data_IF_802688773032
#
_entry.id   IF_802688773032
#
_cell.length_a   1.000
_cell.length_b   1.000
_cell.length_c   1.000
_cell.angle_alpha   90.00
_cell.angle_beta   90.00
_cell.angle_gamma   90.00
#
_symmetry.space_group_name_H-M   'P 1'
#
loop_
_entity.id
_entity.type
_entity.pdbx_description
1 polymer ?
#
# COMPACT_ATOMS: atom_id res chain seq x y z
N UNK A 1 22.30 -13.31 16.40
CA UNK A 1 20.86 -14.04 16.47
C UNK A 1 20.42 -14.06 15.25
N UNK A 2 20.71 -14.67 14.30
CA UNK A 2 20.08 -14.21 12.66
C UNK A 2 18.62 -15.10 12.82
N UNK A 3 17.47 -13.74 12.94
CA UNK A 3 16.32 -14.07 12.89
C UNK A 3 16.03 -14.36 11.77
N UNK A 4 15.50 -15.72 11.62
CA UNK A 4 15.20 -17.08 10.81
C UNK A 4 14.15 -15.78 10.12
N UNK A 5 14.08 -16.21 8.53
CA UNK A 5 13.39 -15.19 7.31
C UNK A 5 12.11 -16.67 7.35
N UNK A 6 10.92 -15.75 7.56
CA UNK A 6 9.70 -16.55 7.49
C UNK A 6 9.95 -17.56 6.45
N UNK A 7 10.17 -18.56 6.33
CA UNK A 7 10.66 -19.78 5.11
C UNK A 7 8.78 -19.26 4.19
N UNK A 8 7.87 -19.47 4.91
CA UNK A 8 6.40 -19.20 4.23
C UNK A 8 6.52 -17.80 3.29
N UNK A 9 7.14 -16.88 4.41
CA UNK A 9 7.18 -15.34 3.72
C UNK A 9 7.48 -15.81 2.09
N UNK A 10 8.69 -16.00 2.36
CA UNK A 10 9.49 -15.85 1.11
C UNK A 10 9.28 -17.11 0.12
N UNK A 11 8.44 -18.11 0.35
CA UNK A 11 7.93 -18.44 -0.89
C UNK A 11 6.92 -17.85 -1.62
N UNK A 12 5.67 -17.47 -0.47
CA UNK A 12 4.79 -16.75 -1.04
C UNK A 12 4.86 -15.98 -1.95
N UNK A 13 6.42 -14.10 -1.37
CA UNK A 13 6.83 -13.20 -1.86
C UNK A 13 7.35 -14.02 -3.23
N UNK A 14 7.50 -15.18 -3.44
CA UNK A 14 8.67 -15.78 -5.19
C UNK A 14 7.47 -15.99 -5.92
N UNK A 15 6.16 -16.24 -5.23
CA UNK A 15 4.74 -16.60 -5.99
C UNK A 15 4.48 -15.67 -6.63
N UNK A 16 4.11 -14.98 -5.75
CA UNK A 16 3.69 -13.40 -5.88
C UNK A 16 4.14 -12.74 -6.90
N UNK A 17 5.58 -12.49 -6.88
CA UNK A 17 6.68 -11.84 -8.23
C UNK A 17 6.53 -12.47 -9.16
N UNK A 18 6.37 -13.60 -9.35
CA UNK A 18 6.28 -14.43 -10.41
C UNK A 18 5.19 -14.40 -11.44
N UNK A 19 4.42 -14.30 -10.35
CA UNK A 19 2.57 -14.03 -10.85
C UNK A 19 2.52 -12.46 -11.16
N UNK A 20 3.05 -11.47 -10.42
CA UNK A 20 3.13 -9.95 -10.54
C UNK A 20 3.43 -9.50 -12.02
N UNK A 21 4.54 -10.34 -12.95
CA UNK A 21 5.39 -10.36 -14.23
C UNK A 21 4.26 -10.48 -15.03
N UNK A 22 3.25 -11.23 -14.73
CA UNK A 22 2.27 -11.54 -15.84
C UNK A 22 1.29 -10.93 -15.80
N UNK A 23 0.88 -10.41 -14.89
CA UNK A 23 -0.26 -9.24 -14.24
C UNK A 23 -0.31 -7.83 -15.05
N UNK A 24 -0.95 -7.80 -15.76
CA UNK A 24 -1.67 -6.68 -16.97
C UNK A 24 -2.23 -6.04 -15.51
N UNK A 25 -2.13 -4.91 -15.62
CA UNK A 25 -2.53 -3.50 -14.88
C UNK A 25 -2.98 -2.60 -15.85
N UNK A 26 -4.39 -2.39 -15.56
CA UNK A 26 -4.58 -1.37 -16.38
C UNK A 26 -5.40 -0.16 -15.31
N UNK A 27 -4.94 0.99 -14.59
CA UNK A 27 -5.42 1.70 -13.58
C UNK A 27 -6.71 2.68 -14.67
N UNK A 28 -7.63 2.81 -13.67
CA UNK A 28 -8.76 3.66 -14.47
C UNK A 28 -8.89 4.74 -14.28
N UNK A 29 -8.88 6.23 -15.19
CA UNK A 29 -8.64 7.28 -15.35
C UNK A 29 -9.31 8.01 -14.42
N UNK A 30 -9.42 8.83 -13.58
CA UNK A 30 -10.03 9.95 -12.26
C UNK A 30 -9.72 11.15 -13.48
N UNK A 31 -10.86 11.80 -14.16
CA UNK A 31 -10.57 13.06 -14.60
C UNK A 31 -12.19 13.44 -13.93
N UNK A 32 -11.22 15.10 -13.72
CA UNK A 32 -12.26 16.39 -13.18
C UNK A 32 -12.93 16.93 -14.06
N UNK A 33 -14.10 17.34 -13.59
CA UNK A 33 -15.08 18.17 -14.81
C UNK A 33 -15.82 18.77 -13.74
N UNK A 34 -15.62 20.62 -13.76
CA UNK A 34 -16.18 21.48 -13.11
C UNK A 34 -16.36 21.34 -11.33
N UNK A 35 -15.11 20.59 -11.31
CA UNK A 35 -14.56 20.01 -9.63
C UNK A 35 -15.58 19.03 -9.02
N UNK A 36 -16.04 18.34 -10.11
CA UNK A 36 -16.33 17.02 -9.80
C UNK A 36 -15.55 15.98 -10.36
N UNK A 37 -15.37 14.87 -9.28
CA UNK A 37 -14.24 13.62 -9.99
C UNK A 37 -15.28 12.81 -10.60
N UNK A 38 -14.68 12.05 -11.50
CA UNK A 38 -15.21 11.02 -11.79
C UNK A 38 -14.16 9.88 -12.32
N UNK A 39 -14.72 8.67 -12.22
CA UNK A 39 -14.27 7.56 -12.28
C UNK A 39 -14.80 6.33 -13.69
N UNK A 40 -14.71 5.98 -14.93
CA UNK A 40 -15.06 5.43 -15.51
C UNK A 40 -16.79 6.24 -15.84
N UNK A 41 -16.81 7.00 -16.09
CA UNK A 41 -18.40 7.74 -16.12
C UNK A 41 -19.18 8.17 -14.94
N UNK A 42 -18.84 7.42 -13.92
CA UNK A 42 -19.34 7.62 -12.38
C UNK A 42 -18.82 8.56 -11.83
N UNK A 43 -19.57 9.63 -11.13
CA UNK A 43 -18.83 10.64 -10.11
C UNK A 43 -18.44 9.58 -9.12
N UNK A 44 -16.86 10.08 -8.26
CA UNK A 44 -16.84 9.72 -6.93
C UNK A 44 -17.08 10.32 -5.69
N UNK A 45 -17.79 11.14 -5.82
CA UNK A 45 -18.27 11.90 -4.60
C UNK A 45 -19.93 12.32 -5.09
N UNK A 46 -20.17 12.06 -3.61
CA UNK A 46 -22.06 12.49 -3.78
C UNK A 46 -22.36 13.87 -3.92
N UNK A 47 -23.45 14.60 -3.85
CA UNK A 47 -23.59 15.71 -3.89
C UNK A 47 -23.33 16.70 -2.62
N UNK A 48 -23.41 16.61 -1.10
CA UNK A 48 -22.58 16.95 -0.64
C UNK A 48 -20.77 16.74 -0.72
N UNK A 49 -19.84 15.88 -1.51
CA UNK A 49 -18.83 16.10 -2.00
C UNK A 49 -18.11 14.89 -1.30
N UNK A 50 -18.69 14.04 -0.18
CA UNK A 50 -18.01 12.77 0.40
C UNK A 50 -17.36 12.02 -0.79
N UNK A 51 -16.35 11.27 -0.73
CA UNK A 51 -16.34 10.31 -1.24
C UNK A 51 -16.89 8.77 -0.98
N UNK A 52 -17.40 8.42 -2.52
CA UNK A 52 -18.15 7.07 -2.79
C UNK A 52 -17.73 6.20 -2.22
N UNK A 53 -17.67 4.98 -1.57
CA UNK A 53 -16.44 4.21 -1.27
C UNK A 53 -16.56 2.99 -2.25
N UNK A 54 -17.72 2.63 -3.08
CA UNK A 54 -17.71 1.31 -4.19
C UNK A 54 -18.85 1.64 -4.76
N UNK A 55 -19.27 1.80 -6.08
CA UNK A 55 -20.01 1.49 -7.07
C UNK A 55 -20.12 0.00 -8.10
N UNK A 56 -20.89 -0.35 -8.96
CA UNK A 56 -20.81 -1.37 -9.87
C UNK A 56 -19.28 -1.85 -10.45
N UNK A 57 -18.58 -0.39 -10.81
CA UNK A 57 -17.36 -0.99 -11.46
C UNK A 57 -16.45 -0.34 -10.69
N UNK A 58 -16.16 -0.59 -9.97
CA UNK A 58 -14.88 -0.07 -8.63
C UNK A 58 -14.68 -0.14 -7.26
N UNK A 59 -13.69 -0.06 -6.22
CA UNK A 59 -13.93 -0.01 -5.03
C UNK A 59 -12.86 1.48 -4.79
N UNK A 60 -13.41 2.15 -4.18
CA UNK A 60 -12.21 3.57 -3.94
C UNK A 60 -11.84 3.49 -2.11
N UNK A 61 -10.62 3.15 -2.19
CA UNK A 61 -9.77 3.33 -1.16
C UNK A 61 -9.62 4.47 0.04
N UNK A 62 -9.59 4.33 1.18
CA UNK A 62 -8.98 5.81 2.00
C UNK A 62 -9.51 5.13 3.57
N UNK A 63 -8.75 5.79 4.11
CA UNK A 63 -9.10 5.80 5.46
C UNK A 63 -10.17 6.39 6.16
N UNK A 64 -10.44 7.62 5.19
CA UNK A 64 -11.59 8.64 5.87
C UNK A 64 -12.98 8.12 4.98
N UNK A 65 -12.75 7.02 3.79
CA UNK A 65 -13.94 6.94 3.46
C UNK A 65 -14.95 6.27 4.19
N UNK A 66 -16.22 6.27 3.96
CA UNK A 66 -16.91 5.54 4.71
C UNK A 66 -17.04 4.03 3.93
N UNK A 67 -17.06 2.85 4.52
CA UNK A 67 -16.97 1.90 3.49
C UNK A 67 -16.13 0.29 4.09
N UNK A 68 -16.69 -0.01 4.40
CA UNK A 68 -15.86 -1.33 5.32
C UNK A 68 -14.60 -1.78 4.12
N UNK A 69 -15.22 -1.73 3.24
CA UNK A 69 -13.89 -2.60 2.70
C UNK A 69 -12.78 -1.41 2.12
N UNK A 70 -13.45 -0.44 1.92
CA UNK A 70 -12.59 0.99 1.34
C UNK A 70 -11.42 1.26 2.36
N UNK A 71 -12.43 1.14 3.99
CA UNK A 71 -10.80 1.29 5.16
C UNK A 71 -10.22 0.09 5.14
N UNK A 72 -10.76 -0.91 5.17
CA UNK A 72 -10.15 -2.09 5.65
C UNK A 72 -8.80 -2.36 4.74
N UNK A 73 -8.95 -1.62 3.20
CA UNK A 73 -7.41 -1.99 2.22
C UNK A 73 -6.71 -0.77 2.24
N UNK A 74 -6.96 0.22 3.18
CA UNK A 74 -5.70 1.79 3.26
C UNK A 74 -4.97 0.99 4.39
N UNK A 75 -3.38 1.67 3.51
CA UNK A 75 -2.76 1.58 4.20
C UNK A 75 -2.36 1.74 5.54
N UNK A 76 -3.30 3.24 5.94
CA UNK A 76 -3.86 3.54 7.49
C UNK A 76 -4.31 2.73 8.41
N UNK A 77 -5.00 1.19 7.69
CA UNK A 77 -5.27 0.47 8.58
C UNK A 77 -4.65 0.02 10.14
N UNK A 78 -5.11 -0.03 10.90
CA UNK A 78 -4.23 -0.57 11.79
C UNK A 78 -4.43 -2.29 12.22
N UNK A 79 -3.54 -2.82 11.13
CA UNK A 79 -3.07 -4.33 10.95
C UNK A 79 -1.62 -4.30 11.44
N UNK A 80 -1.72 -5.59 12.24
CA UNK A 80 -0.33 -5.47 12.91
C UNK A 80 0.27 -6.63 12.24
N UNK A 81 1.50 -6.71 12.06
CA UNK A 81 2.26 -8.03 11.10
C UNK A 81 3.66 -7.93 11.59
N UNK A 82 4.16 -8.95 11.41
CA UNK A 82 5.64 -9.22 11.32
C UNK A 82 6.64 -9.08 9.57
N UNK A 83 7.27 -8.10 9.85
CA UNK A 83 7.66 -7.39 8.62
C UNK A 83 9.88 -7.71 8.73
N UNK A 84 10.06 -9.02 8.10
CA UNK A 84 11.63 -9.13 8.28
C UNK A 84 11.35 -9.70 10.50
N UNK A 85 12.54 -8.92 11.00
CA UNK A 85 12.29 -9.08 12.56
C UNK A 85 11.86 -7.89 12.86
N UNK A 86 11.36 -7.12 12.57
CA UNK A 86 9.91 -5.78 13.31
C UNK A 86 9.13 -6.13 13.37
N UNK A 87 8.29 -5.77 14.09
CA UNK A 87 6.59 -5.80 14.35
C UNK A 87 6.07 -4.61 13.83
N UNK A 88 5.37 -4.81 12.57
CA UNK A 88 5.22 -3.07 12.40
C UNK A 88 3.52 -3.03 12.65
N UNK A 89 3.02 -1.65 12.98
CA UNK A 89 1.33 -1.61 13.06
C UNK A 89 0.52 -1.25 12.35
N UNK A 90 1.42 -0.84 10.97
CA UNK A 90 0.47 -0.81 9.80
C UNK A 90 1.61 -0.67 8.85
N UNK A 91 1.00 -1.11 7.64
CA UNK A 91 1.78 -0.60 5.96
C UNK A 91 2.10 0.73 6.19
N UNK A 92 1.30 1.78 6.66
CA UNK A 92 1.89 3.13 6.66
C UNK A 92 2.91 3.72 7.34
N UNK A 93 3.42 2.91 8.45
CA UNK A 93 4.10 2.82 9.26
C UNK A 93 5.44 2.34 9.00
N UNK A 94 5.53 1.52 7.60
CA UNK A 94 6.63 1.09 7.23
C UNK A 94 6.80 2.21 5.95
N UNK A 95 6.14 2.56 5.19
CA UNK A 95 5.74 4.01 3.82
C UNK A 95 6.23 5.14 5.29
N UNK A 96 6.54 5.43 6.26
CA UNK A 96 6.69 6.44 6.83
C UNK A 96 8.08 6.35 7.34
N UNK A 97 8.49 5.07 7.90
CA UNK A 97 9.13 4.95 8.38
C UNK A 97 10.95 4.87 7.21
N UNK A 98 10.67 4.20 6.18
CA UNK A 98 11.40 4.63 4.87
C UNK A 98 11.66 5.83 4.40
N UNK A 99 11.52 6.51 4.77
CA UNK A 99 11.63 8.23 4.76
C UNK A 99 12.65 8.35 5.25
N UNK A 100 13.15 8.26 6.55
CA UNK A 100 14.19 8.48 7.77
C UNK A 100 15.23 7.57 7.29
N UNK A 101 16.73 7.89 7.56
CA UNK A 101 17.81 7.27 7.12
C UNK A 101 18.68 6.32 8.52
N UNK A 102 18.04 7.07 9.31
CA UNK A 102 18.67 6.40 10.64
C UNK A 102 17.19 5.19 11.08
N UNK A 103 18.04 4.13 11.25
CA UNK A 103 17.81 2.79 11.36
C UNK A 103 16.80 3.22 13.28
N UNK A 104 17.08 3.63 14.04
CA UNK A 104 16.31 3.56 15.59
C UNK A 104 15.30 4.48 15.02
N UNK A 105 15.36 5.68 14.27
CA UNK A 105 13.91 6.68 14.19
C UNK A 105 12.73 5.48 13.38
N UNK A 106 13.26 4.62 12.13
CA UNK A 106 12.61 3.43 11.79
C UNK A 106 12.04 2.99 12.59
N UNK A 107 12.93 2.37 13.98
CA UNK A 107 11.81 1.40 15.07
C UNK A 107 11.15 2.47 15.48
N UNK A 108 11.38 3.54 16.02
CA UNK A 108 10.10 4.23 16.62
C UNK A 108 9.24 3.91 15.73
N UNK A 109 8.93 4.16 14.23
CA UNK A 109 8.07 4.75 13.64
C UNK A 109 6.88 3.70 13.94
N UNK A 110 7.68 2.34 13.55
CA UNK A 110 7.08 0.92 13.32
C UNK A 110 6.31 0.95 14.76
N UNK A 111 6.13 1.52 15.47
CA UNK A 111 5.40 0.74 17.04
C UNK A 111 4.02 2.37 16.64
N UNK A 112 3.66 2.57 15.65
CA UNK A 112 2.72 3.85 15.37
C UNK A 112 1.94 3.02 14.46
N UNK A 113 0.49 3.15 14.23
CA UNK A 113 -0.02 2.48 12.93
C UNK A 113 -0.86 3.83 12.28
N UNK A 114 -1.76 3.85 11.43
CA UNK A 114 -1.84 4.59 10.87
C UNK A 114 -2.11 5.84 10.38
N UNK A 115 -2.82 6.65 11.02
CA UNK A 115 -2.61 8.69 10.68
C UNK A 115 -1.77 8.95 11.99
N UNK A 116 -1.32 7.86 13.15
CA UNK A 116 -0.38 8.42 13.82
C UNK A 116 0.94 8.65 13.06
N UNK A 117 1.27 7.28 13.02
CA UNK A 117 2.86 7.09 11.76
C UNK A 117 2.61 8.05 10.54
N UNK A 118 1.81 8.44 9.80
CA UNK A 118 1.77 9.62 9.00
C UNK A 118 1.98 10.59 9.62
N UNK A 119 1.47 10.75 11.17
CA UNK A 119 1.87 12.81 11.56
C UNK A 119 3.36 12.55 11.89
N UNK A 120 3.96 11.55 12.50
CA UNK A 120 5.04 11.51 12.43
C UNK A 120 6.27 12.11 11.59
N UNK A 121 6.07 11.80 10.19
CA UNK A 121 6.68 12.67 9.16
C UNK A 121 6.72 14.00 9.25
N UNK A 122 5.44 15.00 9.42
CA UNK A 122 5.34 16.40 9.91
C UNK A 122 6.63 17.09 10.47
N UNK A 123 7.10 16.28 12.16
CA UNK A 123 7.81 16.49 12.37
C UNK A 123 9.34 17.15 12.52
N UNK A 124 9.88 16.10 11.41
CA UNK A 124 11.24 15.52 11.10
C UNK A 124 11.51 16.59 9.96
N UNK A 125 12.66 17.04 9.68
CA UNK A 125 13.44 16.87 7.89
C UNK A 125 13.94 16.16 7.71
N UNK A 126 13.18 15.42 6.12
CA UNK A 126 13.99 14.33 5.94
C UNK A 126 14.25 14.43 4.33
N UNK A 127 15.09 14.26 3.10
CA UNK A 127 15.35 15.15 1.63
C UNK A 127 14.74 13.76 1.01
N UNK A 128 14.06 13.13 1.47
CA UNK A 128 13.79 11.88 0.37
C UNK A 128 13.38 12.31 -1.20
N UNK A 129 12.55 13.58 -1.08
CA UNK A 129 11.92 14.40 -1.86
C UNK A 129 12.91 14.98 -2.98
N UNK A 130 14.10 15.42 -2.18
CA UNK A 130 15.29 15.95 -3.28
C UNK A 130 16.03 14.91 -3.80
N UNK A 131 16.38 14.10 -2.82
CA UNK A 131 17.48 12.96 -3.09
C UNK A 131 16.50 11.45 -4.11
N UNK A 132 15.68 11.39 -4.48
CA UNK A 132 14.93 10.52 -4.66
C UNK A 132 15.98 8.84 -4.08
N UNK A 133 16.06 8.86 -2.94
CA UNK A 133 16.14 7.40 -2.06
C UNK A 133 15.52 7.66 -1.07
N UNK A 134 15.13 6.50 -0.96
CA UNK A 134 14.44 5.88 0.48
C UNK A 134 15.49 5.28 1.55
N UNK A 135 15.00 5.20 2.28
CA UNK A 135 16.11 4.00 3.22
C UNK A 135 15.48 3.17 4.03
N UNK A 136 16.56 1.85 4.19
CA UNK A 136 16.29 0.35 4.46
C UNK A 136 16.90 0.42 5.51
N UNK A 137 17.15 0.40 6.96
CA UNK A 137 17.75 0.17 8.14
C UNK A 137 19.21 0.57 8.03
N UNK A 138 19.35 1.86 7.57
CA UNK A 138 20.48 2.42 6.92
C UNK A 138 20.98 2.28 5.77
N UNK A 139 20.59 1.30 4.72
CA UNK A 139 21.31 1.16 3.60
C UNK A 139 20.21 2.44 2.80
N UNK A 140 20.77 3.17 1.46
CA UNK A 140 19.96 3.93 0.85
C UNK A 140 19.71 3.33 -0.56
N UNK A 141 17.72 3.14 -0.56
CA UNK A 141 17.40 2.58 -2.01
C UNK A 141 16.83 3.41 -2.31
N UNK A 142 17.16 3.12 -4.06
CA UNK A 142 16.76 4.25 -4.98
C UNK A 142 15.61 4.20 -5.40
N UNK A 143 14.40 5.26 -5.41
CA UNK A 143 13.16 5.10 -5.50
C UNK A 143 12.59 4.08 -6.38
N UNK A 144 12.70 4.22 -7.22
CA UNK A 144 12.34 3.86 -8.63
C UNK A 144 13.39 2.50 -8.87
N UNK A 145 14.25 1.85 -8.28
CA UNK A 145 14.97 0.64 -8.30
C UNK A 145 14.13 -0.48 -8.18
N UNK A 146 14.12 -2.27 -8.48
CA UNK A 146 14.13 -2.96 -8.73
C UNK A 146 13.75 -3.17 -6.87
N UNK A 147 14.76 -2.79 -6.02
CA UNK A 147 15.41 -3.35 -4.41
C UNK A 147 14.32 -2.36 -3.92
N UNK A 148 13.53 -1.36 -4.30
CA UNK A 148 12.33 -0.69 -4.05
C UNK A 148 11.20 -1.36 -4.41
N UNK A 149 11.01 -1.97 -5.28
CA UNK A 149 9.43 -3.24 -5.59
C UNK A 149 9.82 -4.14 -5.08
N UNK A 150 11.04 -4.53 -5.04
CA UNK A 150 11.17 -5.80 -3.78
C UNK A 150 10.69 -5.76 -2.44
N UNK A 151 10.98 -4.25 -2.56
CA UNK A 151 11.00 -4.27 -0.66
C UNK A 151 9.01 -4.02 -0.17
N UNK A 152 8.81 -3.41 -1.65
CA UNK A 152 7.35 -2.74 -1.50
C UNK A 152 6.33 -4.12 -1.11
N UNK A 153 6.59 -4.85 -2.35
CA UNK A 153 6.07 -6.47 -2.49
C UNK A 153 6.20 -6.80 -1.27
N UNK A 154 7.40 -7.23 -0.60
CA UNK A 154 7.97 -8.16 0.47
C UNK A 154 6.71 -7.63 2.03
N UNK A 155 6.64 -6.63 1.61
CA UNK A 155 5.85 -5.68 3.19
C UNK A 155 4.74 -5.91 2.82
N UNK A 156 3.65 -6.13 1.41
CA UNK A 156 2.25 -6.24 1.33
C UNK A 156 2.26 -7.84 1.33
N UNK A 157 2.58 -8.40 1.14
CA UNK A 157 3.15 -9.82 1.43
C UNK A 157 2.89 -10.63 2.75
N UNK A 158 4.18 -10.03 4.12
CA UNK A 158 4.14 -9.75 5.30
C UNK A 158 2.98 -9.65 6.04
N UNK A 159 1.96 -8.06 5.60
CA UNK A 159 0.88 -7.43 5.47
C UNK A 159 -0.21 -8.99 5.93
N UNK A 160 -0.45 -9.80 4.32
CA UNK A 160 -1.00 -10.85 4.56
C UNK A 160 -0.91 -11.68 6.05
N UNK A 161 -0.07 -11.98 6.66
CA UNK A 161 0.05 -12.64 8.13
C UNK A 161 -1.22 -12.12 8.83
N UNK A 162 -1.62 -10.49 8.34
CA UNK A 162 -2.81 -10.30 9.48
C UNK A 162 -4.16 -11.09 8.58
N UNK A 163 -4.89 -11.64 9.30
CA UNK A 163 -5.82 -12.26 8.49
C UNK A 163 -7.14 -11.84 8.14
N UNK A 164 -7.45 -10.55 8.78
CA UNK A 164 -8.42 -9.36 8.75
C UNK A 164 -7.69 -8.83 7.43
N UNK A 165 -6.97 -8.69 7.27
CA UNK A 165 -6.16 -8.14 5.74
C UNK A 165 -6.26 -9.02 4.67
N UNK A 166 -5.51 -10.16 5.13
CA UNK A 166 -5.90 -11.39 3.96
C UNK A 166 -7.44 -11.14 3.38
N UNK A 167 -8.45 -11.32 4.33
CA UNK A 167 -9.77 -11.73 3.87
C UNK A 167 -9.56 -10.28 3.00
N UNK A 168 -9.91 -8.93 3.66
CA UNK A 168 -9.98 -7.65 2.47
C UNK A 168 -9.47 -7.79 1.08
N UNK A 169 -8.45 -8.30 0.95
CA UNK A 169 -7.95 -8.16 0.06
C UNK A 169 -8.37 -9.55 -0.76
N UNK A 170 -8.61 -10.43 -0.44
CA UNK A 170 -9.29 -11.67 -1.02
C UNK A 170 -10.71 -11.23 -1.87
N UNK A 171 -11.49 -10.76 -0.73
CA UNK A 171 -13.05 -10.11 -0.82
C UNK A 171 -13.35 -9.01 -1.63
N UNK A 172 -11.50 -8.64 -2.65
CA UNK A 172 -11.67 -7.43 -3.52
C UNK A 172 -12.12 -8.24 -4.72
N UNK A 173 -13.60 -7.92 -5.73
CA UNK A 173 -13.83 -8.38 -6.87
C UNK A 173 -14.18 -7.47 -7.95
N UNK A 174 -13.57 -6.25 -7.28
CA UNK A 174 -13.80 -4.94 -8.30
C UNK A 174 -12.50 -4.33 -8.53
N UNK A 175 -11.99 -3.46 -9.65
CA UNK A 175 -11.13 -2.85 -9.55
C UNK A 175 -10.72 -2.06 -8.66
N UNK A 176 -9.51 -1.62 -7.91
CA UNK A 176 -8.94 -0.36 -6.61
C UNK A 176 -9.07 0.82 -7.08
N UNK A 177 -9.77 1.75 -6.88
CA UNK A 177 -9.05 2.61 -7.40
C UNK A 177 -8.57 3.80 -5.53
N UNK A 178 -7.60 4.89 -5.79
CA UNK A 178 -7.54 5.59 -4.48
C UNK A 178 -7.65 6.82 -4.76
N UNK A 179 -8.11 7.92 -5.30
CA UNK A 179 -8.92 8.85 -5.84
C UNK A 179 -8.11 9.78 -4.65
N UNK A 180 -8.25 9.51 -3.45
CA UNK A 180 -7.05 10.78 -2.69
C UNK A 180 -5.85 10.53 -2.55
N UNK A 181 -5.29 9.43 -3.39
CA UNK A 181 -3.61 9.37 -3.62
C UNK A 181 -2.62 10.33 -4.56
N UNK A 182 -1.90 10.65 -4.25
CA UNK A 182 -0.84 11.50 -4.99
C UNK A 182 -0.55 10.41 -6.65
N UNK A 183 -0.46 11.14 -7.65
CA UNK A 183 0.08 10.61 -8.47
C UNK A 183 1.56 10.81 -8.68
N UNK A 184 2.31 11.96 -8.39
CA UNK A 184 3.59 12.23 -8.64
C UNK A 184 4.82 11.46 -7.49
N UNK A 185 5.97 10.94 -8.01
CA UNK A 185 6.65 10.48 -6.73
C UNK A 185 7.08 11.44 -6.11
N UNK A 186 7.49 12.72 -6.83
CA UNK A 186 8.43 13.80 -5.81
C UNK A 186 7.36 14.41 -5.07
N UNK A 187 6.07 13.66 -4.78
CA UNK A 187 5.26 13.82 -3.71
C UNK A 187 4.90 13.11 -3.14
N UNK A 188 5.24 11.71 -2.88
CA UNK A 188 5.15 10.65 -2.18
C UNK A 188 5.61 9.30 -2.57
N UNK A 189 6.37 8.76 -1.24
CA UNK A 189 7.12 7.62 -1.83
C UNK A 189 6.32 6.63 -2.67
N UNK A 190 4.96 6.69 -2.38
CA UNK A 190 4.21 5.43 -3.45
C UNK A 190 2.78 6.07 -3.65
N UNK A 191 2.89 6.14 -4.91
CA UNK A 191 1.87 6.90 -5.77
C UNK A 191 0.23 5.83 -5.86
N UNK A 192 -0.47 6.55 -6.14
CA UNK A 192 -1.82 6.51 -6.54
C UNK A 192 -1.09 4.66 -7.17
N UNK A 193 -0.82 5.07 -8.53
CA UNK A 193 -0.92 3.65 -9.50
C UNK A 193 0.38 2.51 -8.69
N UNK A 194 1.35 2.89 -7.91
CA UNK A 194 1.56 1.69 -7.24
C UNK A 194 0.72 1.30 -6.10
N UNK A 195 -0.15 2.11 -5.85
CA UNK A 195 -0.85 1.13 -4.60
C UNK A 195 -1.54 0.56 -5.57
N UNK A 196 -2.54 1.36 -6.33
CA UNK A 196 -3.70 0.43 -7.42
C UNK A 196 -3.22 -0.91 -7.68
N UNK A 197 -2.08 -0.96 -8.37
CA UNK A 197 -1.29 -1.61 -9.32
C UNK A 197 -1.15 -2.93 -7.13
N UNK A 198 -0.83 -2.46 -6.35
CA UNK A 198 0.00 -3.64 -5.58
C UNK A 198 -1.48 -4.53 -4.81
N UNK A 199 -2.93 -3.51 -4.45
CA UNK A 199 -3.47 -4.26 -4.32
C UNK A 199 -4.12 -4.46 -5.29
N UNK A 200 -4.52 -4.26 -6.69
CA UNK A 200 -5.20 -5.33 -7.64
C UNK A 200 -4.63 -6.49 -7.68
N UNK A 201 -3.32 -6.37 -8.17
CA UNK A 201 -2.32 -7.77 -8.17
C UNK A 201 -2.27 -8.75 -7.01
N UNK A 202 -2.50 -8.64 -5.79
CA UNK A 202 -2.24 -9.12 -4.81
C UNK A 202 -3.73 -9.97 -4.82
N UNK A 203 -4.65 -8.75 -4.73
CA UNK A 203 -6.41 -9.67 -4.98
C UNK A 203 -6.32 -11.10 -6.31
N UNK A 204 -6.13 -10.99 -7.30
CA UNK A 204 -5.71 -11.37 -8.50
C UNK A 204 -4.74 -13.07 -7.91
N UNK A 205 -3.59 -12.71 -7.67
CA UNK A 205 -2.85 -13.49 -7.02
C UNK A 205 -3.34 -14.82 -5.65
N UNK A 206 -4.04 -13.73 -5.04
CA UNK A 206 -5.08 -14.57 -3.84
C UNK A 206 -6.05 -15.50 -4.22
N UNK A 207 -6.46 -14.90 -5.13
CA UNK A 207 -7.55 -15.91 -6.28
C UNK A 207 -6.97 -17.03 -6.89
N UNK A 208 -5.78 -16.58 -7.70
CA UNK A 208 -5.19 -17.71 -8.35
C UNK A 208 -4.37 -18.95 -7.56
N UNK A 209 -4.57 -18.44 -6.31
CA UNK A 209 -4.30 -19.81 -5.73
C UNK A 209 -4.98 -20.91 -5.18
N UNK A 210 -6.17 -19.82 -4.88
CA UNK A 210 -7.33 -21.13 -4.81
C UNK A 210 -7.64 -21.80 -5.51
N UNK A 211 -7.53 -21.34 -6.92
CA UNK A 211 -7.95 -22.47 -8.36
C UNK A 211 -7.16 -23.06 -8.46
N UNK A 212 -5.95 -23.30 -8.09
CA UNK A 212 -4.98 -24.47 -8.26
C UNK A 212 -4.84 -25.63 -6.90
N UNK A 213 -6.21 -25.33 -6.29
CA UNK A 213 -5.82 -26.23 -5.45
C UNK A 213 -7.32 -26.86 -5.37
#
# INVERSE_FOLDING_TARGET
>A
MVCAINENIVKELLLYRQFKESFEFKPLDIIDVDGIQYCDSLPIQDEEGKYIPECEKWINVGYKIKGSLSKLLSNLYPYEFDFRKFHLRSIESFFQAIKFNNPAIQQMVFVYSGTDAYHIQMASSYNWKETGYIYWQGQAIKRDSEEYDLLVDEVYISALQNPLYRQAVKNTTKPIIHSIGKLLKSETVFTRYEFERQINSLSAFLKHLDEDI
#
